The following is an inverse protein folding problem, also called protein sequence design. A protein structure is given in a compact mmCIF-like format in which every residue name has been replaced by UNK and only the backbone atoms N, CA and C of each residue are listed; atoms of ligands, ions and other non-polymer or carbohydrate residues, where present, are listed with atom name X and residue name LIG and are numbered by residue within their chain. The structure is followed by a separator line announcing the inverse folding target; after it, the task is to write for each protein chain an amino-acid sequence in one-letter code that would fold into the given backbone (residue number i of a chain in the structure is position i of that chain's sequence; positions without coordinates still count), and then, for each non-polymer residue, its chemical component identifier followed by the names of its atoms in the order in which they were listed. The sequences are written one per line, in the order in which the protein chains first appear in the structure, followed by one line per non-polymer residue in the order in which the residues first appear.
data_IF_283354051741
#
_entry.id   IF_283354051741
#
_cell.length_a   1.000
_cell.length_b   1.000
_cell.length_c   1.000
_cell.angle_alpha   90.00
_cell.angle_beta   90.00
_cell.angle_gamma   90.00
#
_symmetry.space_group_name_H-M   'P 1'
#
loop_
_entity.id
_entity.type
_entity.pdbx_description
1 polymer ?
#
# COMPACT_ATOMS: atom_id res chain seq x y z
N UNK A 1 9.90 0.17 -7.13
CA UNK A 1 9.63 -1.04 -6.45
C UNK A 1 8.16 -0.12 -5.99
N UNK A 2 7.31 -1.55 -5.72
CA UNK A 2 5.92 -1.59 -5.64
C UNK A 2 5.99 -2.14 -4.08
N UNK A 3 4.19 -1.53 -3.79
CA UNK A 3 3.98 -1.70 -2.68
C UNK A 3 3.23 -2.66 -2.47
N UNK A 4 3.01 -3.74 -1.81
CA UNK A 4 2.34 -5.02 -1.85
C UNK A 4 1.45 -5.30 -0.31
N UNK A 5 0.24 -5.41 -0.35
CA UNK A 5 -0.45 -5.71 1.05
C UNK A 5 -0.15 -7.21 1.35
N UNK A 6 0.05 -7.95 3.01
CA UNK A 6 -0.36 -9.37 2.97
C UNK A 6 -0.85 -9.37 4.09
N UNK A 7 -1.80 -10.07 4.55
CA UNK A 7 -2.94 -10.43 5.98
C UNK A 7 -2.10 -11.24 6.67
N UNK A 8 -1.85 -11.18 8.00
CA UNK A 8 -1.72 -12.14 9.13
C UNK A 8 -3.01 -12.71 9.49
N UNK A 9 -2.41 -14.44 9.62
CA UNK A 9 -3.55 -15.15 9.83
C UNK A 9 -2.62 -16.19 11.05
N UNK A 10 -2.93 -15.84 12.33
CA UNK A 10 -2.00 -16.72 12.82
C UNK A 10 -0.70 -16.82 13.10
N UNK A 11 -0.45 -16.91 12.90
CA UNK A 11 1.25 -17.52 12.72
C UNK A 11 1.84 -17.11 11.05
N UNK A 12 0.73 -17.49 10.58
CA UNK A 12 1.30 -17.33 8.36
C UNK A 12 0.54 -16.11 8.06
N UNK A 13 1.02 -15.42 7.06
CA UNK A 13 1.08 -14.60 6.01
C UNK A 13 -0.16 -15.29 4.71
N UNK A 14 -0.79 -13.72 4.37
CA UNK A 14 -1.60 -14.51 3.30
C UNK A 14 -0.11 -14.25 1.89
N UNK A 15 -0.62 -14.84 0.46
CA UNK A 15 0.32 -14.05 -0.78
C UNK A 15 -0.22 -12.52 -0.66
N UNK A 16 1.37 -11.90 -0.90
CA UNK A 16 1.43 -10.71 -0.92
C UNK A 16 0.09 -10.28 -2.30
N UNK A 17 -0.38 -9.35 -1.92
CA UNK A 17 -1.18 -8.54 -3.10
C UNK A 17 -0.85 -7.50 -3.80
N UNK A 18 -0.70 -7.39 -4.89
CA UNK A 18 -0.35 -5.45 -5.21
C UNK A 18 -1.17 -4.62 -5.29
N UNK A 19 -0.85 -3.61 -4.43
CA UNK A 19 -1.86 -2.50 -4.46
C UNK A 19 -2.16 -2.17 -5.61
N UNK A 20 -2.17 -2.07 -7.09
CA UNK A 20 -2.65 -1.42 -7.88
C UNK A 20 -1.95 -0.29 -8.57
N UNK A 21 -2.49 0.40 -9.51
CA UNK A 21 -1.77 0.98 -10.13
C UNK A 21 -2.23 2.86 -9.58
N UNK A 22 -3.52 2.63 -8.79
CA UNK A 22 -3.89 3.76 -7.69
C UNK A 22 -2.59 4.02 -7.04
N UNK A 23 -2.16 2.96 -6.66
CA UNK A 23 -1.00 3.20 -5.40
C UNK A 23 0.56 3.25 -6.55
N UNK A 24 0.83 2.35 -7.21
CA UNK A 24 1.73 1.65 -7.68
C UNK A 24 1.77 2.66 -9.15
N UNK A 25 3.57 3.10 -9.21
CA UNK A 25 3.20 3.86 -10.58
C UNK A 25 4.18 3.20 -11.08
N UNK A 26 5.13 4.12 -11.89
CA UNK A 26 6.41 3.95 -12.53
C UNK A 26 7.66 4.45 -11.70
N UNK A 27 6.72 5.51 -10.48
CA UNK A 27 7.88 5.96 -9.62
C UNK A 27 8.17 4.83 -8.51
N UNK A 28 9.08 5.24 -7.87
CA UNK A 28 9.25 4.51 -6.49
C UNK A 28 8.17 4.60 -5.27
N UNK A 29 7.99 3.63 -4.93
CA UNK A 29 6.89 3.73 -3.79
C UNK A 29 7.02 2.81 -2.46
N UNK A 30 7.54 3.67 -1.15
CA UNK A 30 8.05 2.70 -0.14
C UNK A 30 7.62 3.91 1.20
N UNK A 31 8.47 3.22 2.04
CA UNK A 31 7.49 3.77 3.41
C UNK A 31 6.21 3.80 3.71
N UNK A 32 5.44 2.52 3.70
CA UNK A 32 4.10 2.71 3.27
C UNK A 32 3.64 2.55 5.40
N UNK A 33 3.24 2.93 5.74
CA UNK A 33 2.63 3.02 6.85
C UNK A 33 0.81 3.29 6.81
N UNK A 34 -0.05 2.69 7.69
CA UNK A 34 -1.26 2.54 8.02
C UNK A 34 -1.71 3.46 8.99
N UNK A 35 -2.60 4.68 8.86
CA UNK A 35 -2.95 5.69 9.95
C UNK A 35 -3.39 4.66 11.10
N UNK A 36 -3.60 5.16 12.51
CA UNK A 36 -3.61 4.46 13.39
C UNK A 36 -5.33 4.12 13.54
N UNK A 37 -6.48 4.64 12.76
CA UNK A 37 -7.45 4.22 13.12
C UNK A 37 -7.69 3.12 11.79
N UNK A 38 -6.41 2.47 10.76
CA UNK A 38 -6.84 1.53 10.22
C UNK A 38 -7.16 2.10 8.55
N UNK A 39 -7.81 2.88 8.33
CA UNK A 39 -8.28 3.78 7.17
C UNK A 39 -7.53 4.21 6.22
N UNK A 40 -6.85 4.99 6.29
CA UNK A 40 -5.19 5.30 5.51
C UNK A 40 -4.43 4.85 5.42
N UNK A 41 -3.62 4.65 4.19
CA UNK A 41 -2.17 4.40 3.84
C UNK A 41 -1.71 5.24 3.24
N UNK A 42 -0.30 5.50 4.50
CA UNK A 42 0.71 6.65 3.54
C UNK A 42 2.05 6.00 2.83
N UNK A 43 1.98 6.13 2.00
CA UNK A 43 3.07 5.94 1.17
C UNK A 43 4.12 7.23 0.56
N UNK A 44 5.63 7.30 0.67
CA UNK A 44 6.17 8.25 -0.51
C UNK A 44 6.45 7.33 -1.59
N UNK A 45 5.84 8.74 -2.46
CA UNK A 45 5.82 8.32 -4.37
C UNK A 45 7.12 8.90 -4.97
N UNK A 46 8.15 8.42 -5.67
CA UNK A 46 9.44 9.32 -5.61
C UNK A 46 9.08 10.18 -6.81
N UNK A 47 9.23 10.11 -7.73
CA UNK A 47 9.59 10.80 -8.99
C UNK A 47 10.98 11.21 -9.42
N UNK A 48 10.93 11.43 -10.74
CA UNK A 48 12.55 11.93 -11.03
C UNK A 48 13.17 13.00 -10.63
N UNK A 49 12.07 14.34 -9.95
CA UNK A 49 12.84 15.18 -9.41
C UNK A 49 12.60 15.05 -7.91
N UNK A 50 11.29 15.02 -7.75
CA UNK A 50 10.73 15.07 -5.97
C UNK A 50 10.08 13.96 -5.69
N UNK A 51 10.26 13.76 -4.46
CA UNK A 51 9.07 13.00 -3.38
C UNK A 51 8.19 13.41 -2.77
N UNK A 52 6.87 12.35 -3.17
CA UNK A 52 5.77 13.43 -2.11
C UNK A 52 5.43 12.15 -1.03
N UNK A 53 4.55 12.56 -0.16
CA UNK A 53 3.88 11.66 0.86
C UNK A 53 2.30 11.58 0.56
N UNK A 54 1.86 10.76 0.02
CA UNK A 54 1.09 10.64 -0.32
C UNK A 54 -0.45 9.72 0.35
N UNK A 55 -1.96 9.75 0.56
CA UNK A 55 -2.48 8.99 0.84
C UNK A 55 -3.92 8.25 0.46
N UNK A 56 -3.84 7.17 0.54
CA UNK A 56 -5.02 6.55 -0.33
C UNK A 56 -5.81 6.31 0.95
N UNK A 57 -7.25 6.10 0.66
CA UNK A 57 -8.31 4.98 1.54
C UNK A 57 -8.12 3.50 0.71
N UNK A 58 -7.58 3.28 2.69
CA UNK A 58 -7.31 1.11 2.49
C UNK A 58 -8.47 0.96 1.87
N UNK A 59 -10.17 0.93 1.60
CA UNK A 59 -11.26 0.27 1.00
C UNK A 59 -11.40 0.82 -0.01
N UNK A 60 -10.55 1.74 -0.96
CA UNK A 60 -11.05 2.15 -1.90
C UNK A 60 -9.70 0.90 -2.88
N UNK A 61 -8.64 0.30 -2.58
CA UNK A 61 -7.93 -0.61 -2.98
C UNK A 61 -8.76 -1.65 -3.72
N UNK A 62 -8.24 -2.19 -4.73
CA UNK A 62 -8.47 -3.39 -5.35
C UNK A 62 -7.94 -4.36 -5.13
N UNK A 63 -8.29 -5.13 -3.71
CA UNK A 63 -7.52 -5.88 -2.97
C UNK A 63 -8.58 -7.18 -2.34
N UNK A 64 -8.22 -8.35 -1.82
CA UNK A 64 -9.01 -9.48 -1.72
C UNK A 64 -8.47 -9.12 0.18
N UNK A 65 -9.92 -9.17 0.27
CA UNK A 65 -9.79 -8.99 1.84
C UNK A 65 -10.26 -10.31 2.99
N UNK A 66 -9.69 -11.02 3.74
CA UNK A 66 -9.92 -11.96 4.58
C UNK A 66 -11.08 -11.94 4.67
N UNK A 67 -11.97 -12.90 4.82
CA UNK A 67 -13.30 -13.50 5.51
C UNK A 67 -13.16 -13.61 6.72
#
# INVERSE_FOLDING_TARGET
DDLFISFRDGDDWSTPQHLGPEVNTENLEYGAEVSRDGRLLYYTSHGAEKADILSVLITSLQIEWPQ
#
